data_IF_666815586429
#
_entry.id   IF_666815586429
#
_cell.length_a   1.000
_cell.length_b   1.000
_cell.length_c   1.000
_cell.angle_alpha   90.00
_cell.angle_beta   90.00
_cell.angle_gamma   90.00
#
_symmetry.space_group_name_H-M   'P 1'
#
loop_
_entity.id
_entity.type
_entity.pdbx_description
1 polymer ?
#
# COMPACT_ATOMS: atom_id res chain seq x y z
N UNK A 1 24.75 -10.11 -0.15
CA UNK A 1 23.25 -9.22 0.07
C UNK A 1 23.15 -8.66 -1.13
N UNK A 2 23.60 -8.46 -2.40
CA UNK A 2 23.60 -8.66 -3.70
C UNK A 2 22.54 -9.57 -4.00
N UNK A 3 22.85 -10.99 -3.98
CA UNK A 3 21.95 -12.31 -4.39
C UNK A 3 20.93 -12.16 -3.96
N UNK A 4 20.56 -11.67 -2.27
CA UNK A 4 19.50 -11.76 -1.63
C UNK A 4 18.54 -10.30 -2.37
N UNK A 5 19.08 -9.32 -2.65
CA UNK A 5 18.20 -8.41 -3.54
C UNK A 5 17.64 -8.87 -5.09
N UNK A 6 18.72 -9.32 -5.73
CA UNK A 6 18.12 -9.71 -6.78
C UNK A 6 17.02 -10.91 -7.10
N UNK A 7 17.07 -11.78 -5.98
CA UNK A 7 16.29 -12.97 -5.54
C UNK A 7 15.27 -12.23 -5.11
N UNK A 8 15.10 -11.20 -4.34
CA UNK A 8 13.72 -10.88 -4.19
C UNK A 8 12.87 -9.82 -5.03
N UNK A 9 13.83 -9.45 -6.28
CA UNK A 9 13.33 -8.54 -7.20
C UNK A 9 12.66 -9.27 -8.21
N UNK A 10 13.26 -10.65 -8.53
CA UNK A 10 13.04 -11.49 -9.38
C UNK A 10 11.89 -11.97 -9.28
N UNK A 11 11.47 -12.23 -7.68
CA UNK A 11 10.07 -12.69 -6.73
C UNK A 11 9.26 -11.99 -7.00
N UNK A 12 9.72 -10.89 -6.73
CA UNK A 12 8.14 -9.67 -7.11
C UNK A 12 7.77 -9.78 -8.44
N UNK A 13 8.78 -10.11 -9.53
CA UNK A 13 8.56 -9.86 -10.91
C UNK A 13 7.37 -10.75 -11.18
N UNK A 14 7.78 -12.11 -10.52
CA UNK A 14 6.96 -13.78 -10.71
C UNK A 14 5.37 -13.61 -10.51
N UNK A 15 5.51 -12.81 -9.04
CA UNK A 15 4.38 -12.57 -8.39
C UNK A 15 3.59 -11.64 -9.11
N UNK A 16 4.21 -10.51 -9.11
CA UNK A 16 3.25 -9.38 -9.89
C UNK A 16 3.09 -9.90 -11.48
N UNK A 17 3.40 -10.68 -12.64
CA UNK A 17 2.84 -11.37 -13.57
C UNK A 17 1.75 -12.49 -13.12
N UNK A 18 2.05 -13.18 -11.93
CA UNK A 18 0.72 -14.13 -11.60
C UNK A 18 -0.85 -13.24 -10.88
N UNK A 19 -0.46 -12.31 -10.69
CA UNK A 19 -1.28 -11.47 -9.93
C UNK A 19 -2.25 -11.40 -11.50
N UNK A 20 -1.37 -10.13 -12.25
CA UNK A 20 -2.04 -9.87 -13.46
C UNK A 20 -2.62 -10.97 -14.46
N UNK A 21 -2.13 -12.39 -14.18
CA UNK A 21 -3.02 -13.17 -14.89
C UNK A 21 -4.12 -13.58 -14.30
N UNK A 22 -3.82 -13.75 -12.98
CA UNK A 22 -4.92 -14.48 -12.11
C UNK A 22 -6.05 -13.05 -12.37
N UNK A 23 -5.77 -12.18 -12.60
CA UNK A 23 -6.65 -10.77 -12.63
C UNK A 23 -7.27 -11.01 -14.20
N UNK A 24 -7.25 -11.74 -15.26
CA UNK A 24 -7.61 -11.83 -16.78
C UNK A 24 -6.75 -11.17 -17.39
N UNK A 25 -5.36 -10.33 -16.65
CA UNK A 25 -4.30 -9.14 -17.65
C UNK A 25 -4.12 -10.13 -18.12
N UNK A 26 -2.78 -8.98 -19.37
CA UNK A 26 -1.73 -10.05 -19.98
C UNK A 26 -0.59 -9.35 -19.20
N UNK A 27 0.71 -9.81 -18.70
CA UNK A 27 1.24 -9.67 -17.76
C UNK A 27 2.72 -8.78 -18.64
N UNK A 28 2.26 -7.92 -19.51
CA UNK A 28 2.77 -7.20 -20.70
C UNK A 28 2.96 -5.24 -19.93
N UNK A 29 3.93 -5.05 -20.32
CA UNK A 29 4.69 -3.47 -19.63
C UNK A 29 3.52 -2.81 -20.10
N UNK A 30 2.36 -2.59 -21.31
CA UNK A 30 1.34 -1.63 -21.56
C UNK A 30 0.52 -1.58 -20.76
N UNK A 31 -0.05 -3.02 -20.63
CA UNK A 31 -1.25 -3.28 -19.75
C UNK A 31 -0.82 -2.73 -18.17
N UNK A 32 0.24 -2.63 -17.75
CA UNK A 32 0.54 -2.73 -16.12
C UNK A 32 0.69 -1.28 -16.31
N UNK A 33 1.09 -0.78 -17.24
CA UNK A 33 1.48 1.02 -16.83
C UNK A 33 0.18 1.50 -17.50
N UNK A 34 -0.97 1.19 -17.78
CA UNK A 34 -2.46 1.72 -17.63
C UNK A 34 -2.84 1.41 -16.49
N UNK A 35 -3.36 0.02 -16.25
CA UNK A 35 -3.30 -0.07 -15.36
C UNK A 35 -3.27 0.33 -13.44
N UNK A 36 -2.06 0.54 -13.78
CA UNK A 36 -1.43 1.31 -12.26
C UNK A 36 -1.37 3.03 -12.51
N UNK A 37 -1.37 2.96 -13.13
CA UNK A 37 -1.58 4.65 -13.78
C UNK A 37 -2.91 5.37 -13.38
N UNK A 38 -4.39 4.34 -13.84
CA UNK A 38 -5.41 4.49 -13.64
C UNK A 38 -5.46 4.70 -12.46
N UNK A 39 -5.02 3.77 -11.42
CA UNK A 39 -5.68 3.55 -9.87
C UNK A 39 -4.50 3.97 -8.43
N UNK A 40 -3.71 4.56 -9.48
CA UNK A 40 -2.58 5.22 -8.34
C UNK A 40 -2.65 6.83 -8.73
N UNK A 41 -3.05 7.74 -7.25
CA UNK A 41 -2.65 9.21 -6.91
C UNK A 41 -1.97 10.32 -6.77
N UNK A 42 -0.73 9.29 -7.59
CA UNK A 42 0.79 10.10 -7.37
C UNK A 42 1.08 10.20 -8.91
N UNK A 43 2.37 10.57 -8.94
CA UNK A 43 2.73 10.63 -10.09
C UNK A 43 2.88 9.54 -11.24
N UNK A 44 2.45 9.98 -12.45
CA UNK A 44 2.53 8.52 -13.09
C UNK A 44 3.21 7.42 -13.35
N UNK A 45 3.27 6.45 -13.90
CA UNK A 45 4.75 5.62 -14.02
C UNK A 45 5.00 5.53 -15.45
N UNK A 46 6.53 5.82 -16.07
CA UNK A 46 6.42 5.63 -17.48
C UNK A 46 6.27 4.20 -17.88
N UNK A 47 6.62 4.02 -19.05
CA UNK A 47 6.14 2.36 -19.63
C UNK A 47 7.57 1.87 -19.20
N UNK A 48 8.47 2.23 -19.32
CA UNK A 48 10.04 1.88 -19.30
C UNK A 48 10.21 1.54 -17.35
N UNK A 49 9.55 2.51 -16.77
CA UNK A 49 9.62 2.37 -15.35
C UNK A 49 8.69 0.81 -14.71
N UNK A 50 7.70 0.42 -15.48
CA UNK A 50 6.53 -0.37 -15.27
C UNK A 50 7.55 -1.54 -15.57
N UNK A 51 8.16 -1.14 -16.94
CA UNK A 51 8.78 -3.18 -17.46
C UNK A 51 9.68 -3.43 -16.72
N UNK A 52 10.89 -2.39 -16.35
CA UNK A 52 11.82 -2.59 -14.95
C UNK A 52 11.05 -3.64 -14.15
N UNK A 53 9.84 -3.32 -13.85
CA UNK A 53 9.46 -4.47 -12.49
C UNK A 53 8.74 -5.57 -12.78
N UNK A 54 8.35 -6.12 -14.13
CA UNK A 54 8.26 -7.14 -14.78
C UNK A 54 9.25 -8.24 -15.47
N UNK A 55 10.59 -7.17 -15.14
CA UNK A 55 11.65 -7.58 -15.46
C UNK A 55 12.56 -7.91 -14.49
N UNK A 56 12.10 -7.72 -13.07
CA UNK A 56 12.98 -8.06 -11.73
C UNK A 56 14.07 -7.06 -11.47
N UNK A 57 14.14 -5.74 -12.54
CA UNK A 57 15.23 -5.14 -12.23
C UNK A 57 15.20 -4.30 -11.05
N UNK A 58 13.73 -3.42 -10.90
CA UNK A 58 13.63 -3.40 -9.71
C UNK A 58 12.17 -3.11 -9.16
N UNK A 59 11.86 -3.09 -7.52
CA UNK A 59 11.02 -3.10 -7.14
C UNK A 59 10.25 -2.16 -6.65
N UNK A 60 8.88 -1.56 -7.08
CA UNK A 60 8.64 -0.64 -6.68
C UNK A 60 8.59 -0.06 -4.94
N UNK A 61 8.17 0.84 -4.64
CA UNK A 61 7.74 1.93 -3.06
C UNK A 61 6.22 0.78 -2.71
N UNK A 62 6.81 0.42 -1.20
CA UNK A 62 5.43 0.13 -0.45
C UNK A 62 4.04 0.77 -1.18
N UNK A 63 4.01 1.95 -1.08
CA UNK A 63 3.02 3.03 -1.53
C UNK A 63 2.27 2.30 -3.03
N UNK A 64 3.41 2.41 -3.45
CA UNK A 64 2.79 1.59 -4.93
C UNK A 64 2.46 0.13 -5.03
N UNK A 65 3.03 -0.79 -4.62
CA UNK A 65 2.83 -1.98 -4.20
C UNK A 65 1.22 -2.54 -3.64
N UNK A 66 0.84 -1.28 -2.86
CA UNK A 66 -0.42 -1.50 -2.33
C UNK A 66 -1.43 -0.62 -3.53
N UNK A 67 -1.02 -0.13 -4.68
CA UNK A 67 -2.02 0.34 -5.33
C UNK A 67 -1.89 -0.48 -6.60
N UNK A 68 -1.09 -1.67 -6.80
CA UNK A 68 -0.60 -2.69 -7.45
C UNK A 68 -2.11 -3.75 -6.98
N UNK A 69 -1.63 -3.95 -5.73
CA UNK A 69 -2.28 -4.90 -5.13
C UNK A 69 -3.98 -5.11 -4.73
N UNK A 70 -4.56 -3.47 -4.71
CA UNK A 70 -5.76 -3.01 -5.12
C UNK A 70 -6.33 -3.25 -6.11
N UNK A 71 -5.67 -2.83 -7.08
CA UNK A 71 -5.99 -3.15 -8.94
C UNK A 71 -6.15 -4.29 -8.88
N UNK A 72 -5.60 -5.31 -8.34
CA UNK A 72 -5.31 -6.53 -8.82
C UNK A 72 -6.05 -7.27 -7.82
N UNK A 73 -6.69 -7.35 -6.45
CA UNK A 73 -7.58 -7.70 -6.01
C UNK A 73 -6.72 -8.80 -5.32
N UNK A 74 -5.31 -8.57 -4.95
CA UNK A 74 -4.93 -9.56 -4.62
C UNK A 74 -4.51 -8.91 -2.58
N UNK A 75 -4.20 -9.48 -1.88
CA UNK A 75 -3.37 -9.06 -0.99
C UNK A 75 -2.13 -8.29 -0.92
N UNK A 76 -1.43 -7.74 -0.26
CA UNK A 76 -0.28 -6.96 -0.41
C UNK A 76 0.70 -8.04 -0.42
N UNK A 77 0.96 -9.03 0.48
CA UNK A 77 1.72 -10.08 0.79
C UNK A 77 1.79 -10.75 -0.22
N UNK A 78 1.06 -10.96 -1.58
CA UNK A 78 1.03 -11.87 -2.39
C UNK A 78 1.99 -11.34 -3.53
N UNK A 79 2.34 -9.89 -3.35
CA UNK A 79 3.54 -9.18 -4.03
C UNK A 79 4.35 -9.28 -3.01
N UNK A 80 4.40 -9.01 -1.88
CA UNK A 80 5.85 -8.74 -1.42
C UNK A 80 6.18 -9.86 -0.90
N UNK A 81 5.86 -11.21 -0.60
CA UNK A 81 5.85 -12.71 0.03
C UNK A 81 5.93 -12.07 1.67
N UNK A 82 6.82 -12.82 2.53
CA UNK A 82 7.03 -12.42 3.72
C UNK A 82 7.41 -11.12 4.19
N UNK A 83 8.67 -10.32 3.24
CA UNK A 83 8.99 -9.55 3.56
C UNK A 83 8.04 -8.43 3.47
N UNK A 84 6.81 -8.09 3.19
CA UNK A 84 5.70 -7.33 2.47
C UNK A 84 5.08 -6.77 3.83
N UNK A 85 4.97 -7.92 5.42
CA UNK A 85 4.85 -7.73 6.44
C UNK A 85 5.59 -6.37 6.97
N UNK A 86 7.25 -6.79 7.21
CA UNK A 86 8.03 -5.80 7.49
C UNK A 86 7.91 -4.41 6.99
N UNK A 87 7.59 -4.42 5.29
CA UNK A 87 7.71 -3.37 4.41
C UNK A 87 6.32 -2.16 5.23
N UNK A 88 4.99 -2.96 5.32
CA UNK A 88 3.84 -2.96 5.71
C UNK A 88 4.04 -2.23 7.06
N UNK A 89 4.67 -2.87 8.26
CA UNK A 89 5.01 -2.10 9.58
C UNK A 89 5.93 -1.07 9.46
N UNK A 90 6.57 -0.79 8.13
CA UNK A 90 7.62 0.74 8.68
C UNK A 90 6.52 1.40 7.73
N UNK A 91 5.14 1.26 6.94
CA UNK A 91 5.02 2.11 6.01
C UNK A 91 3.76 2.46 6.83
N UNK A 92 2.96 2.26 8.10
CA UNK A 92 2.34 2.83 8.68
C UNK A 92 2.05 3.65 9.50
N UNK A 93 1.27 4.73 9.79
CA UNK A 93 1.73 5.86 10.33
C UNK A 93 2.49 5.56 11.48
N UNK A 94 3.22 6.29 12.07
CA UNK A 94 3.61 6.21 13.18
C UNK A 94 2.92 7.11 14.61
N UNK A 95 2.37 6.16 15.35
CA UNK A 95 1.53 7.26 16.47
C UNK A 95 2.79 7.17 17.53
N UNK A 96 2.44 8.44 18.06
CA UNK A 96 3.48 8.19 19.64
C UNK A 96 3.40 7.16 20.70
N UNK A 97 4.27 6.86 21.40
CA UNK A 97 4.46 5.69 21.84
C UNK A 97 3.43 5.29 23.38
N UNK A 98 2.73 6.73 23.67
CA UNK A 98 1.37 6.53 24.04
C UNK A 98 0.54 5.79 23.53
N UNK A 99 0.44 5.66 22.18
CA UNK A 99 -0.96 5.08 21.81
C UNK A 99 -0.71 3.69 21.43
N UNK A 100 -1.68 3.23 22.48
CA UNK A 100 -1.41 1.58 22.31
C UNK A 100 -2.65 0.72 20.85
N UNK A 101 -2.42 -0.42 21.24
CA UNK A 101 -3.31 -0.77 20.30
C UNK A 101 -4.61 -0.51 20.02
N UNK A 102 -5.48 -0.55 21.19
CA UNK A 102 -7.19 0.10 21.16
C UNK A 102 -7.23 1.22 20.70
N UNK A 103 -6.56 2.33 21.04
CA UNK A 103 -6.91 3.56 19.98
C UNK A 103 -6.34 3.59 18.62
N UNK A 104 -5.43 2.65 18.26
CA UNK A 104 -5.10 2.45 16.69
C UNK A 104 -6.86 1.87 16.41
N UNK A 105 -7.47 0.76 16.92
CA UNK A 105 -8.59 0.01 16.67
C UNK A 105 -9.43 1.32 16.74
N UNK A 106 -9.49 2.18 17.55
CA UNK A 106 -10.52 3.48 17.61
C UNK A 106 -10.39 3.98 16.22
N UNK A 107 -9.15 4.57 15.94
CA UNK A 107 -8.96 5.12 14.77
C UNK A 107 -9.04 4.90 13.39
N UNK A 108 -9.02 3.61 13.59
CA UNK A 108 -9.38 2.73 12.14
C UNK A 108 -10.64 3.00 12.53
N UNK A 109 -11.82 2.42 13.40
CA UNK A 109 -12.93 2.47 12.85
C UNK A 109 -13.32 3.94 13.03
N UNK A 110 -13.03 4.91 13.40
CA UNK A 110 -13.14 6.11 13.25
C UNK A 110 -13.23 6.32 11.42
N UNK A 111 -12.25 6.01 10.88
CA UNK A 111 -11.72 6.28 9.31
C UNK A 111 -12.80 6.07 8.56
N UNK A 112 -13.73 4.61 9.04
CA UNK A 112 -14.56 3.94 8.14
C UNK A 112 -15.93 4.58 9.13
N UNK A 113 -16.00 5.25 9.64
CA UNK A 113 -17.36 6.08 9.81
C UNK A 113 -17.79 6.94 8.51
N UNK A 114 -18.56 7.10 8.10
CA UNK A 114 -19.36 7.92 6.95
C UNK A 114 -19.13 9.41 7.22
N UNK A 115 -18.92 10.34 6.31
CA UNK A 115 -18.23 11.57 6.45
C UNK A 115 -19.06 12.40 7.68
N UNK A 116 -20.78 11.93 8.01
CA UNK A 116 -21.37 12.90 9.12
C UNK A 116 -21.07 12.46 10.35
N UNK A 117 -20.60 11.46 10.82
CA UNK A 117 -20.69 10.85 11.80
C UNK A 117 -19.05 11.48 11.91
N UNK A 118 -18.17 11.23 11.32
CA UNK A 118 -16.83 11.69 11.51
C UNK A 118 -16.94 13.08 11.87
N UNK A 119 -17.30 13.99 11.43
CA UNK A 119 -17.57 15.31 12.18
C UNK A 119 -17.81 15.24 13.38
N UNK A 120 -19.16 14.96 14.03
CA UNK A 120 -19.67 14.55 14.74
C UNK A 120 -18.33 14.03 16.15
N UNK A 121 -17.17 12.93 15.71
CA UNK A 121 -16.35 12.42 16.62
C UNK A 121 -15.87 13.46 16.51
N UNK A 122 -15.29 14.36 15.60
CA UNK A 122 -13.84 14.80 15.35
C UNK A 122 -14.18 16.57 16.49
N UNK A 123 -15.43 16.62 16.46
CA UNK A 123 -16.14 17.98 17.07
C UNK A 123 -15.72 17.52 18.78
N UNK A 124 -16.14 16.31 19.26
CA UNK A 124 -15.77 15.98 20.38
C UNK A 124 -14.51 15.44 20.95
N UNK A 125 -13.74 15.04 19.71
CA UNK A 125 -12.56 15.02 20.49
C UNK A 125 -11.63 15.83 20.45
N UNK A 126 -11.66 16.99 19.47
CA UNK A 126 -11.41 18.62 19.71
C UNK A 126 -12.15 19.43 20.84
N UNK A 127 -13.07 19.44 21.67
CA UNK A 127 -13.71 20.14 22.69
C UNK A 127 -13.33 19.26 24.10
N UNK A 128 -12.75 17.78 23.99
CA UNK A 128 -12.03 17.26 25.00
C UNK A 128 -10.54 17.50 24.43
N UNK A 129 -10.17 17.99 23.90
CA UNK A 129 -8.54 17.96 23.45
C UNK A 129 -8.44 19.45 24.29
N UNK A 130 -9.38 20.48 23.97
CA UNK A 130 -9.15 21.56 24.67
C UNK A 130 -9.27 21.65 25.59
N UNK A 131 -10.21 21.43 26.63
CA UNK A 131 -10.69 21.08 27.71
C UNK A 131 -9.52 20.19 28.67
N UNK A 132 -9.14 19.92 28.35
CA UNK A 132 -7.78 19.02 28.88
C UNK A 132 -6.13 20.03 28.60
N UNK A 133 -6.18 20.35 27.36
CA UNK A 133 -4.75 21.01 26.86
C UNK A 133 -4.79 22.53 28.01
N UNK A 134 -5.82 22.77 28.62
CA UNK A 134 -5.72 23.99 29.66
C UNK A 134 -5.29 23.53 30.88
#
# INVERSE_FOLDING_TARGET
>A
MDKDAKADKALFAERLRRAMIGAGLEPKAAVLERGFNQNFYGEPMTLHGVARWLKGETVPPYAKVVALAKWLKVPVENLYGAGGRHAAEEARPKFGPEIGYQERELFEAFLKLPAPQRRIVREIIVAFSKSVGQ
#
